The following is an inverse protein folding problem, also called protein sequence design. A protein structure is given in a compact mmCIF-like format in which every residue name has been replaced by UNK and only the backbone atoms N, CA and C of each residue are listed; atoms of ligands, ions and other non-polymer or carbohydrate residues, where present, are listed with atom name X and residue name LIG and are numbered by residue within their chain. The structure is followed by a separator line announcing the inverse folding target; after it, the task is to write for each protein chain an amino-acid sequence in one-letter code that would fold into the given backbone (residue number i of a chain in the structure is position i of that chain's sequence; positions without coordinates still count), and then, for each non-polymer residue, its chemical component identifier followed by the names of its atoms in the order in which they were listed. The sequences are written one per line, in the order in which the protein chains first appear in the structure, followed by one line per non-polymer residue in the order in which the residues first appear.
data_IF_769628165936
#
_entry.id   IF_769628165936
#
_cell.length_a   1.000
_cell.length_b   1.000
_cell.length_c   1.000
_cell.angle_alpha   90.00
_cell.angle_beta   90.00
_cell.angle_gamma   90.00
#
_symmetry.space_group_name_H-M   'P 1'
#
loop_
_entity.id
_entity.type
_entity.pdbx_description
1 polymer ?
#
# COMPACT_ATOMS: atom_id res chain seq x y z
N UNK A 1 -12.30 -90.35 60.04
CA UNK A 1 -13.24 -90.24 59.29
C UNK A 1 -13.00 -89.05 57.84
N UNK A 2 -12.88 -89.24 56.45
CA UNK A 2 -12.54 -88.40 55.92
C UNK A 2 -13.95 -87.81 55.26
N UNK A 3 -13.79 -86.32 55.39
CA UNK A 3 -15.18 -85.42 54.57
C UNK A 3 -14.18 -85.37 53.36
N UNK A 4 -14.75 -85.91 51.84
CA UNK A 4 -13.99 -85.37 50.48
C UNK A 4 -15.46 -84.46 50.33
N UNK A 5 -15.33 -83.02 50.03
CA UNK A 5 -16.07 -82.18 49.42
C UNK A 5 -16.04 -82.59 47.83
N UNK A 6 -17.21 -83.39 47.30
CA UNK A 6 -17.12 -83.42 45.87
C UNK A 6 -18.20 -82.17 45.51
N UNK A 7 -17.52 -80.94 45.57
CA UNK A 7 -18.28 -79.72 44.99
C UNK A 7 -19.15 -80.34 42.90
N UNK A 8 -19.95 -81.08 43.28
CA UNK A 8 -20.96 -81.35 42.21
C UNK A 8 -21.40 -80.26 41.50
N UNK A 9 -20.82 -79.28 40.98
CA UNK A 9 -21.41 -78.46 39.74
C UNK A 9 -22.09 -78.73 38.53
N UNK A 10 -23.31 -78.55 38.59
CA UNK A 10 -24.02 -79.39 37.99
C UNK A 10 -23.47 -78.64 36.52
N UNK A 11 -23.34 -79.73 34.79
CA UNK A 11 -22.97 -79.27 33.92
C UNK A 11 -23.33 -78.05 32.95
N UNK A 12 -24.95 -77.35 33.69
CA UNK A 12 -25.50 -76.77 33.11
C UNK A 12 -24.58 -75.10 33.65
N UNK A 13 -24.46 -74.94 35.11
CA UNK A 13 -23.83 -73.86 35.34
C UNK A 13 -22.18 -73.47 35.07
N UNK A 14 -21.61 -74.41 34.16
CA UNK A 14 -20.46 -74.15 33.82
C UNK A 14 -20.42 -73.85 32.67
N UNK A 15 -21.64 -74.46 31.59
CA UNK A 15 -21.73 -73.20 30.22
C UNK A 15 -22.23 -72.03 30.35
N UNK A 16 -22.96 -71.77 31.26
CA UNK A 16 -23.44 -70.42 31.31
C UNK A 16 -22.23 -69.51 32.00
N UNK A 17 -21.65 -69.76 33.02
CA UNK A 17 -20.39 -69.00 33.50
C UNK A 17 -19.39 -68.89 32.05
N UNK A 18 -19.01 -70.38 31.82
CA UNK A 18 -18.06 -69.66 30.52
C UNK A 18 -17.92 -69.08 28.97
N UNK A 19 -20.08 -69.09 28.98
CA UNK A 19 -20.78 -68.32 27.91
C UNK A 19 -20.49 -66.81 28.47
N UNK A 20 -20.55 -66.38 29.82
CA UNK A 20 -20.23 -64.70 30.00
C UNK A 20 -19.02 -64.91 29.88
N UNK A 21 -18.16 -65.38 30.33
CA UNK A 21 -16.30 -65.18 30.67
C UNK A 21 -16.38 -64.63 29.06
N UNK A 22 -16.33 -65.65 28.10
CA UNK A 22 -16.48 -65.36 26.50
C UNK A 22 -16.87 -64.28 25.73
N UNK A 23 -18.27 -63.96 26.81
CA UNK A 23 -19.01 -62.67 25.92
C UNK A 23 -17.94 -60.98 26.66
N UNK A 24 -17.94 -61.18 27.78
CA UNK A 24 -16.89 -60.56 28.59
C UNK A 24 -15.33 -59.79 27.88
N UNK A 25 -14.96 -60.96 27.47
CA UNK A 25 -13.74 -61.27 26.56
C UNK A 25 -14.06 -60.60 25.32
N UNK A 26 -15.01 -60.83 24.35
CA UNK A 26 -15.29 -60.38 23.42
C UNK A 26 -15.72 -59.00 23.66
N UNK A 27 -16.10 -58.09 24.36
CA UNK A 27 -16.68 -57.25 24.24
C UNK A 27 -15.38 -56.08 24.76
N UNK A 28 -14.66 -56.61 25.50
CA UNK A 28 -13.18 -55.93 26.09
C UNK A 28 -12.11 -56.13 24.60
N UNK A 29 -12.72 -57.03 23.68
CA UNK A 29 -11.39 -56.65 22.32
C UNK A 29 -12.37 -56.15 21.72
N UNK A 30 -13.65 -55.94 21.50
CA UNK A 30 -14.56 -54.91 20.50
C UNK A 30 -14.15 -53.26 20.63
N UNK A 31 -14.50 -53.27 22.20
CA UNK A 31 -14.01 -52.07 22.87
C UNK A 31 -12.45 -51.36 22.63
N UNK A 32 -11.66 -52.08 22.80
CA UNK A 32 -10.11 -51.78 22.60
C UNK A 32 -9.84 -50.98 20.47
N UNK A 33 -10.33 -52.41 20.46
CA UNK A 33 -10.80 -52.18 19.11
C UNK A 33 -11.04 -50.74 18.34
N UNK A 34 -12.78 -50.55 18.80
CA UNK A 34 -12.88 -49.22 18.36
C UNK A 34 -12.15 -48.04 19.39
N UNK A 35 -11.67 -48.25 20.14
CA UNK A 35 -10.86 -46.86 21.02
C UNK A 35 -9.58 -46.93 20.00
N UNK A 36 -9.00 -48.08 19.58
CA UNK A 36 -7.71 -47.74 18.59
C UNK A 36 -8.33 -47.25 17.67
N UNK A 37 -9.25 -47.38 17.07
CA UNK A 37 -9.59 -46.97 15.73
C UNK A 37 -10.40 -45.55 15.81
N UNK A 38 -11.30 -44.77 16.63
CA UNK A 38 -11.20 -43.44 17.15
C UNK A 38 -10.01 -43.09 17.36
N UNK A 39 -8.78 -43.35 18.49
CA UNK A 39 -7.46 -42.68 18.67
C UNK A 39 -7.15 -42.66 16.99
N UNK A 40 -6.78 -43.53 15.94
CA UNK A 40 -6.68 -43.59 14.64
C UNK A 40 -6.82 -42.21 13.74
N UNK A 41 -8.42 -42.15 13.46
CA UNK A 41 -9.12 -41.35 13.12
C UNK A 41 -9.04 -39.60 13.92
N UNK A 42 -9.28 -39.64 15.39
CA UNK A 42 -8.63 -38.25 15.69
C UNK A 42 -7.13 -37.22 14.99
N UNK A 43 -6.50 -38.93 15.13
CA UNK A 43 -5.24 -38.31 14.35
C UNK A 43 -5.09 -37.88 13.48
N UNK A 44 -5.43 -38.88 12.12
CA UNK A 44 -6.09 -38.38 11.16
C UNK A 44 -6.50 -36.82 10.61
N UNK A 45 -7.96 -36.88 11.49
CA UNK A 45 -8.19 -35.47 11.91
C UNK A 45 -7.30 -34.32 11.61
N UNK A 46 -6.71 -34.97 12.95
CA UNK A 46 -5.41 -33.87 13.38
C UNK A 46 -4.18 -33.12 12.55
N UNK A 47 -4.30 -34.07 12.03
CA UNK A 47 -3.11 -33.58 11.10
C UNK A 47 -3.65 -33.65 9.80
N UNK A 48 -4.59 -33.62 9.07
CA UNK A 48 -5.48 -33.16 7.82
C UNK A 48 -5.49 -32.06 8.17
N UNK A 49 -6.03 -31.33 10.07
CA UNK A 49 -6.54 -29.41 10.05
C UNK A 49 -4.70 -29.20 10.15
N UNK A 50 -3.68 -29.67 10.33
CA UNK A 50 -2.58 -29.41 10.61
C UNK A 50 -2.12 -29.77 9.05
N UNK A 51 -1.74 -29.92 7.89
CA UNK A 51 -1.61 -29.64 6.71
C UNK A 51 -2.42 -28.42 6.11
N UNK A 52 -3.76 -28.60 6.37
CA UNK A 52 -4.68 -27.34 6.04
C UNK A 52 -4.47 -26.10 6.29
N UNK A 53 -3.94 -26.05 7.66
CA UNK A 53 -3.70 -24.86 8.15
C UNK A 53 -2.65 -24.24 7.57
N UNK A 54 -1.53 -25.45 7.43
CA UNK A 54 0.37 -24.33 6.78
C UNK A 54 -0.18 -24.28 5.29
N UNK A 55 -0.84 -24.90 4.40
CA UNK A 55 -1.54 -24.76 2.89
C UNK A 55 -2.15 -23.18 2.71
N UNK A 56 -2.88 -22.99 3.67
CA UNK A 56 -3.79 -21.61 4.25
C UNK A 56 -2.34 -20.51 4.63
N UNK A 57 -1.24 -21.24 4.92
CA UNK A 57 -0.79 -20.06 5.80
C UNK A 57 0.51 -19.55 4.88
N UNK A 58 0.81 -20.83 3.62
CA UNK A 58 1.74 -20.29 2.64
C UNK A 58 1.11 -19.65 1.50
N UNK A 59 -0.47 -20.46 1.30
CA UNK A 59 -1.06 -19.32 0.71
C UNK A 59 -1.50 -17.87 0.20
N UNK A 60 -1.60 -17.45 2.34
CA UNK A 60 -1.64 -16.11 2.89
C UNK A 60 -0.45 -15.46 2.80
N UNK A 61 1.03 -15.97 2.81
CA UNK A 61 2.32 -15.54 2.85
C UNK A 61 2.09 -15.67 1.54
N UNK A 62 2.30 -16.59 0.57
CA UNK A 62 2.40 -16.02 -1.09
C UNK A 62 1.28 -14.34 -1.91
N UNK A 63 0.21 -14.44 -1.17
CA UNK A 63 -0.92 -13.33 -1.48
C UNK A 63 -0.15 -11.86 -0.94
N UNK A 64 0.56 -12.09 0.57
CA UNK A 64 0.92 -11.02 1.39
C UNK A 64 2.51 -10.39 0.61
N UNK A 65 3.08 -11.45 0.02
CA UNK A 65 4.61 -11.13 -0.76
C UNK A 65 4.16 -10.17 -2.12
N UNK A 66 3.40 -11.29 -2.98
CA UNK A 66 2.67 -10.59 -3.97
C UNK A 66 2.40 -9.01 -3.72
N UNK A 67 1.62 -8.59 -3.01
CA UNK A 67 0.50 -7.61 -2.48
C UNK A 67 1.95 -6.30 -2.29
N UNK A 68 2.97 -6.98 -1.11
CA UNK A 68 3.78 -5.86 -0.99
C UNK A 68 4.66 -6.13 -2.05
N UNK A 69 4.71 -6.52 -2.74
CA UNK A 69 5.50 -6.30 -4.18
C UNK A 69 5.37 -5.48 -5.40
N UNK A 70 4.31 -5.60 -4.93
CA UNK A 70 2.80 -4.15 -6.23
C UNK A 70 3.11 -3.13 -6.16
N UNK A 71 2.96 -2.92 -4.50
CA UNK A 71 3.23 -1.07 -4.11
C UNK A 71 4.01 -0.42 -4.24
N UNK A 72 5.31 -0.57 -5.06
CA UNK A 72 6.53 -0.06 -5.36
C UNK A 72 6.94 0.22 -6.94
N UNK A 73 5.53 -0.62 -7.28
CA UNK A 73 6.37 -1.34 -9.02
C UNK A 73 6.17 -0.32 -9.99
N UNK A 74 5.22 1.30 -9.59
CA UNK A 74 5.14 2.08 -9.72
C UNK A 74 6.61 2.96 -10.27
N UNK A 75 7.49 3.37 -9.15
CA UNK A 75 8.19 3.65 -9.31
C UNK A 75 9.68 3.32 -10.44
N UNK A 76 9.19 2.50 -11.00
CA UNK A 76 9.84 1.92 -12.57
C UNK A 76 9.67 3.28 -13.82
N UNK A 77 8.29 3.59 -13.27
CA UNK A 77 8.12 4.35 -14.46
C UNK A 77 7.58 5.61 -13.79
N UNK A 78 7.88 6.10 -12.94
CA UNK A 78 8.16 7.67 -12.18
C UNK A 78 7.91 8.47 -13.03
N UNK A 79 8.73 8.78 -13.97
CA UNK A 79 8.93 10.02 -14.81
C UNK A 79 7.58 10.54 -15.46
N UNK A 80 6.90 8.88 -15.44
CA UNK A 80 5.58 9.31 -16.45
C UNK A 80 4.63 9.90 -15.36
N UNK A 81 4.64 10.19 -14.16
CA UNK A 81 3.77 10.22 -12.86
C UNK A 81 4.34 11.95 -12.46
N UNK A 82 5.91 12.21 -12.83
CA UNK A 82 6.42 13.25 -12.24
C UNK A 82 6.89 13.85 -13.68
N UNK A 83 6.61 14.80 -14.88
CA UNK A 83 7.44 14.81 -15.40
C UNK A 83 7.79 16.67 -15.57
N UNK A 84 9.33 16.98 -15.82
CA UNK A 84 10.07 18.63 -15.95
C UNK A 84 9.29 19.27 -14.59
N UNK A 85 9.36 18.49 -13.33
CA UNK A 85 9.33 18.90 -12.60
C UNK A 85 7.54 19.51 -11.70
N UNK A 86 6.81 19.22 -12.68
CA UNK A 86 5.11 18.92 -12.36
C UNK A 86 4.85 17.52 -12.23
N UNK A 87 3.82 17.32 -11.26
CA UNK A 87 3.20 16.18 -11.12
C UNK A 87 2.22 15.65 -12.23
N UNK A 88 1.81 14.94 -12.22
CA UNK A 88 0.23 14.54 -13.45
C UNK A 88 -0.73 15.13 -13.44
N UNK A 89 -0.86 15.69 -12.21
CA UNK A 89 -2.71 16.62 -11.45
C UNK A 89 -1.84 17.80 -12.40
N UNK A 90 -0.71 18.36 -12.16
CA UNK A 90 -0.55 19.74 -13.30
C UNK A 90 -0.19 19.54 -14.84
N UNK A 91 0.09 18.21 -15.20
CA UNK A 91 0.21 18.05 -16.77
C UNK A 91 -1.05 17.71 -17.05
N UNK A 92 -1.99 17.22 -16.84
CA UNK A 92 -3.37 16.78 -17.42
C UNK A 92 -4.35 18.17 -17.33
N UNK A 93 -4.45 18.92 -18.34
CA UNK A 93 -5.35 20.07 -18.02
C UNK A 93 -6.69 19.40 -17.57
N UNK A 94 -7.37 20.11 -16.45
CA UNK A 94 -8.33 19.02 -15.96
C UNK A 94 -9.57 19.53 -16.50
N UNK A 95 -9.99 18.31 -16.99
CA UNK A 95 -10.91 18.03 -18.12
C UNK A 95 -11.78 18.68 -17.44
N UNK A 96 -12.92 19.25 -18.59
CA UNK A 96 -14.38 19.55 -17.86
C UNK A 96 -15.00 18.76 -17.39
N UNK A 97 -15.53 19.34 -16.55
CA UNK A 97 -16.43 19.13 -14.90
C UNK A 97 -16.80 17.74 -15.63
N UNK A 98 -16.80 16.28 -15.57
CA UNK A 98 -17.35 15.57 -15.89
C UNK A 98 -18.63 15.12 -15.23
N UNK A 99 -19.64 15.29 -16.53
CA UNK A 99 -21.29 14.93 -15.76
C UNK A 99 -21.22 13.81 -14.53
N UNK A 100 -20.04 12.65 -15.44
CA UNK A 100 -19.85 11.71 -14.28
C UNK A 100 -19.63 11.71 -12.85
N UNK A 101 -18.80 12.81 -12.54
CA UNK A 101 -18.42 12.63 -10.99
C UNK A 101 -19.15 13.53 -10.34
N UNK A 102 -20.60 14.27 -10.60
CA UNK A 102 -21.72 15.15 -9.69
C UNK A 102 -22.64 14.08 -9.06
N UNK A 103 -22.51 12.92 -9.91
CA UNK A 103 -23.57 11.71 -8.89
C UNK A 103 -22.38 11.09 -7.96
N UNK A 104 -21.25 10.86 -8.04
CA UNK A 104 -20.07 10.30 -7.24
C UNK A 104 -20.19 11.35 -6.28
N UNK A 105 -19.80 12.77 -6.37
CA UNK A 105 -19.77 13.81 -5.41
C UNK A 105 -20.63 13.63 -4.58
N UNK A 106 -22.04 13.57 -4.82
CA UNK A 106 -23.35 13.58 -3.94
C UNK A 106 -23.56 13.11 -2.93
N UNK A 107 -23.42 11.40 -3.34
CA UNK A 107 -22.94 10.52 -2.59
C UNK A 107 -21.86 10.22 -1.78
N UNK A 108 -20.58 10.18 -1.99
CA UNK A 108 -19.50 10.54 -1.70
C UNK A 108 -19.27 11.68 -0.34
N UNK A 109 -19.27 13.08 -0.74
CA UNK A 109 -19.72 13.91 -0.09
C UNK A 109 -20.55 13.94 1.07
N UNK A 110 -21.84 13.14 1.47
CA UNK A 110 -22.15 12.50 2.45
C UNK A 110 -21.64 12.17 3.25
N UNK A 111 -21.10 11.13 2.57
CA UNK A 111 -20.24 9.92 3.31
C UNK A 111 -18.75 10.44 4.02
N UNK A 112 -18.14 11.56 3.47
CA UNK A 112 -17.42 11.97 3.02
C UNK A 112 -16.96 13.27 4.06
N UNK A 113 -17.92 13.88 4.22
CA UNK A 113 -18.65 15.76 4.59
C UNK A 113 -17.79 16.31 3.75
N UNK A 114 -17.69 16.57 2.65
CA UNK A 114 -17.12 17.29 1.96
C UNK A 114 -17.46 17.01 0.20
N UNK A 115 -18.57 17.44 -0.44
CA UNK A 115 -19.23 17.21 -1.54
C UNK A 115 -17.82 17.44 -2.54
N UNK A 116 -17.75 19.04 -2.46
CA UNK A 116 -16.58 19.69 -3.49
C UNK A 116 -15.51 19.15 -3.88
N UNK A 117 -14.90 18.60 -2.28
CA UNK A 117 -13.30 17.41 -2.66
C UNK A 117 -13.57 16.36 -2.62
N UNK A 118 -14.54 15.91 -3.05
CA UNK A 118 -15.24 14.27 -3.84
C UNK A 118 -15.31 14.72 -5.08
N UNK A 119 -16.08 15.83 -5.46
CA UNK A 119 -16.41 16.42 -7.09
C UNK A 119 -14.83 16.30 -7.36
N UNK A 120 -14.21 17.11 -7.12
CA UNK A 120 -12.19 17.35 -7.45
C UNK A 120 -11.52 16.41 -7.44
N UNK A 121 -11.57 15.17 -6.48
CA UNK A 121 -10.78 14.02 -6.75
C UNK A 121 -11.43 13.26 -7.78
N UNK A 122 -12.31 13.04 -7.61
CA UNK A 122 -13.13 12.54 -8.77
C UNK A 122 -12.67 12.92 -10.50
N UNK A 123 -12.86 14.10 -10.16
CA UNK A 123 -12.61 14.59 -11.58
C UNK A 123 -10.86 14.47 -11.83
N UNK A 124 -10.21 14.42 -10.92
CA UNK A 124 -8.73 14.53 -10.99
C UNK A 124 -8.39 13.11 -11.75
N UNK A 125 -9.03 12.01 -10.74
CA UNK A 125 -8.60 10.54 -10.99
C UNK A 125 -9.06 10.28 -12.70
N UNK A 126 -10.64 10.66 -12.60
CA UNK A 126 -10.81 10.06 -14.21
C UNK A 126 -10.14 10.78 -15.35
N UNK A 127 -9.49 11.90 -14.98
CA UNK A 127 -8.66 12.58 -15.77
C UNK A 127 -7.22 11.65 -16.18
N UNK A 128 -6.62 11.50 -14.82
CA UNK A 128 -5.42 10.66 -14.79
C UNK A 128 -6.22 9.44 -15.82
N UNK A 129 -6.79 8.67 -15.04
CA UNK A 129 -6.80 6.97 -16.12
C UNK A 129 -7.17 7.46 -17.34
N UNK A 130 -8.19 8.38 -17.84
CA UNK A 130 -8.42 8.84 -19.29
C UNK A 130 -7.16 9.15 -20.02
N UNK A 131 -6.16 10.04 -19.37
CA UNK A 131 -4.84 10.23 -20.36
C UNK A 131 -3.76 8.68 -19.81
N UNK A 132 -4.11 8.30 -18.70
CA UNK A 132 -3.46 7.14 -18.86
C UNK A 132 -3.68 5.57 -20.21
N UNK A 133 -5.05 5.58 -20.50
CA UNK A 133 -5.73 4.70 -20.79
C UNK A 133 -5.51 4.97 -22.67
N UNK A 134 -5.41 6.29 -22.86
CA UNK A 134 -4.97 7.46 -24.04
C UNK A 134 -6.14 6.85 -25.57
N UNK A 135 -7.74 6.45 -24.66
CA UNK A 135 -8.66 6.00 -25.67
C UNK A 135 -8.04 4.42 -26.30
N UNK A 136 -7.52 3.57 -25.43
CA UNK A 136 -6.98 2.30 -26.23
C UNK A 136 -8.28 1.45 -25.22
N UNK A 137 -9.18 0.58 -25.90
CA UNK A 137 -9.97 -0.30 -25.54
C UNK A 137 -9.53 -1.67 -24.76
N UNK A 138 -8.12 -1.85 -25.27
CA UNK A 138 -6.95 -2.94 -24.74
C UNK A 138 -5.99 -2.60 -24.05
N UNK A 139 -6.27 -1.55 -22.79
CA UNK A 139 -5.39 -0.92 -21.87
C UNK A 139 -4.54 -2.29 -21.25
N UNK A 140 -5.65 -2.62 -20.78
CA UNK A 140 -5.42 -4.03 -19.64
C UNK A 140 -4.09 -5.16 -20.22
N UNK A 141 -3.89 -4.79 -20.81
CA UNK A 141 -2.43 -5.42 -21.66
C UNK A 141 -1.62 -4.70 -22.51
N UNK A 142 -1.59 -3.45 -21.96
CA UNK A 142 -0.45 -2.52 -21.94
C UNK A 142 0.85 -2.78 -21.44
N UNK A 143 1.72 -2.52 -21.62
CA UNK A 143 2.70 -2.80 -20.47
C UNK A 143 2.86 -1.90 -19.71
N UNK A 144 2.54 -0.84 -19.47
CA UNK A 144 2.22 -0.01 -18.22
C UNK A 144 1.43 -0.05 -17.29
N UNK A 145 -0.01 -0.90 -17.51
CA UNK A 145 -1.10 -0.94 -16.99
C UNK A 145 -0.70 -0.84 -16.02
N UNK A 146 -0.08 -2.20 -15.50
CA UNK A 146 0.01 -2.57 -13.95
C UNK A 146 1.19 -1.43 -13.06
N UNK A 147 1.71 -0.68 -13.51
CA UNK A 147 2.66 0.32 -12.89
C UNK A 147 1.55 1.43 -12.75
N UNK A 148 0.82 1.86 -13.85
CA UNK A 148 -0.44 2.84 -14.09
C UNK A 148 -1.15 2.79 -12.41
N UNK A 149 -1.96 1.48 -13.00
CA UNK A 149 -2.74 0.92 -11.68
C UNK A 149 -2.21 1.13 -10.36
N UNK A 150 -1.21 1.09 -10.20
CA UNK A 150 -0.29 1.06 -8.92
C UNK A 150 -0.11 2.21 -8.38
N UNK A 151 -0.14 3.38 -8.99
CA UNK A 151 0.15 4.68 -9.00
C UNK A 151 -1.15 4.95 -8.76
N UNK A 152 -2.18 4.97 -9.44
CA UNK A 152 -3.68 5.21 -9.16
C UNK A 152 -4.41 5.08 -7.96
N UNK A 153 -3.60 3.41 -7.51
CA UNK A 153 -4.40 3.06 -6.02
C UNK A 153 -3.26 3.62 -4.93
N UNK A 154 -2.08 3.84 -5.13
CA UNK A 154 -1.64 4.50 -4.50
C UNK A 154 -1.66 6.00 -4.53
N UNK A 155 -1.94 7.14 -5.56
CA UNK A 155 -2.51 8.17 -5.52
C UNK A 155 -4.47 8.36 -4.76
N UNK A 156 -4.87 7.59 -4.56
CA UNK A 156 -6.09 7.08 -3.80
C UNK A 156 -5.85 6.91 -2.56
N UNK A 157 -4.99 6.20 -2.11
CA UNK A 157 -4.79 6.18 -0.56
C UNK A 157 -4.23 7.23 0.02
N UNK A 158 -3.05 7.68 -0.63
CA UNK A 158 -2.57 9.10 -0.19
C UNK A 158 -3.60 10.45 -0.21
N UNK A 159 -4.35 10.26 -0.98
CA UNK A 159 -5.69 11.89 -0.84
C UNK A 159 -6.86 11.75 -0.01
N UNK A 160 -7.03 10.17 0.19
CA UNK A 160 -7.72 9.54 1.62
C UNK A 160 -7.24 9.97 2.73
N UNK A 161 -5.92 9.81 3.23
CA UNK A 161 -5.59 9.29 4.16
C UNK A 161 -4.76 10.97 4.82
N UNK A 162 -4.48 11.84 3.85
CA UNK A 162 -4.03 13.26 3.83
C UNK A 162 -4.87 13.77 4.52
N UNK A 163 -5.96 13.37 5.67
CA UNK A 163 -7.09 13.91 6.21
C UNK A 163 -8.38 14.29 5.07
N UNK A 164 -8.39 14.41 3.85
CA UNK A 164 -8.97 14.81 2.80
C UNK A 164 -10.64 14.23 3.34
N UNK A 165 -10.75 12.94 3.65
CA UNK A 165 -12.12 12.46 4.31
C UNK A 165 -11.85 11.74 5.50
N UNK A 166 -12.79 11.32 5.81
CA UNK A 166 -13.50 10.61 7.12
C UNK A 166 -12.66 9.38 7.19
N UNK A 167 -12.00 8.71 8.19
CA UNK A 167 -11.05 7.61 8.31
C UNK A 167 -11.61 6.12 8.41
N UNK A 168 -12.29 6.06 8.30
CA UNK A 168 -13.67 5.18 7.65
C UNK A 168 -13.62 4.61 6.53
N UNK A 169 -12.97 5.59 5.98
CA UNK A 169 -13.47 5.35 4.41
C UNK A 169 -12.35 4.57 3.65
N UNK A 170 -12.54 3.72 2.69
CA UNK A 170 -11.92 2.37 2.47
C UNK A 170 -11.13 2.64 0.80
N UNK A 171 -9.88 2.36 0.06
CA UNK A 171 -9.91 2.83 -1.12
C UNK A 171 -11.12 2.15 -2.24
N UNK A 172 -11.14 0.62 -1.63
CA UNK A 172 -11.95 -0.47 -2.33
C UNK A 172 -13.41 0.12 -2.29
N UNK A 173 -13.80 0.96 -1.78
CA UNK A 173 -15.08 1.89 -1.33
C UNK A 173 -15.10 2.46 -2.63
N UNK A 174 -14.13 3.86 -2.31
CA UNK A 174 -14.45 4.80 -3.20
C UNK A 174 -13.85 4.63 -4.81
N UNK A 175 -13.00 3.28 -5.13
CA UNK A 175 -12.99 2.91 -6.24
C UNK A 175 -14.80 2.19 -6.78
N UNK A 176 -15.22 1.38 -6.28
CA UNK A 176 -16.77 0.76 -6.41
C UNK A 176 -17.65 1.94 -6.24
N UNK A 177 -17.61 3.34 -6.13
CA UNK A 177 -18.30 4.36 -6.17
C UNK A 177 -18.28 4.94 -7.14
N UNK A 178 -16.99 5.17 -7.24
CA UNK A 178 -16.58 5.74 -8.75
C UNK A 178 -17.17 4.79 -10.04
N UNK A 179 -16.54 3.85 -10.39
CA UNK A 179 -17.21 2.54 -11.03
C UNK A 179 -18.35 3.03 -11.50
N UNK A 180 -19.18 3.19 -10.57
CA UNK A 180 -20.90 2.58 -10.45
C UNK A 180 -21.18 4.07 -11.04
N UNK A 181 -20.44 5.47 -10.83
CA UNK A 181 -21.17 6.97 -11.15
C UNK A 181 -20.12 7.36 -12.21
N UNK A 182 -18.96 7.49 -11.85
CA UNK A 182 -18.06 8.58 -12.62
C UNK A 182 -17.75 7.38 -13.99
N UNK A 183 -17.11 6.47 -13.81
CA UNK A 183 -16.32 5.77 -15.00
C UNK A 183 -16.76 4.23 -14.87
N UNK A 184 -17.92 3.61 -15.62
CA UNK A 184 -18.09 2.60 -15.80
C UNK A 184 -17.18 1.60 -16.79
N UNK A 185 -16.12 1.96 -17.01
CA UNK A 185 -15.30 1.69 -18.05
C UNK A 185 -13.88 1.37 -17.01
N UNK A 186 -13.73 1.90 -16.05
CA UNK A 186 -12.68 1.51 -15.00
C UNK A 186 -12.84 0.52 -14.41
N UNK A 187 -14.36 0.06 -14.52
CA UNK A 187 -14.52 -1.39 -13.34
C UNK A 187 -14.21 -2.66 -14.38
N UNK A 188 -14.56 -2.26 -15.68
CA UNK A 188 -13.53 -3.61 -16.63
C UNK A 188 -12.04 -3.80 -17.17
N UNK A 189 -11.52 -2.67 -16.54
CA UNK A 189 -10.28 -2.25 -16.55
C UNK A 189 -9.65 -2.95 -15.23
N UNK A 190 -10.09 -2.25 -13.96
CA UNK A 190 -9.64 -2.59 -12.90
C UNK A 190 -10.52 -4.18 -12.00
N UNK A 191 -8.92 -4.65 -11.67
CA UNK A 191 -9.18 -5.92 -11.29
C UNK A 191 -9.52 -5.59 -9.23
N UNK A 192 -9.97 -6.66 -8.79
CA UNK A 192 -9.47 -6.91 -7.41
C UNK A 192 -8.28 -6.71 -6.64
N UNK A 193 -7.51 -7.35 -7.40
CA UNK A 193 -5.90 -7.58 -6.94
C UNK A 193 -5.23 -6.06 -7.09
N UNK A 194 -6.07 -5.12 -7.65
CA UNK A 194 -5.07 -3.39 -7.98
C UNK A 194 -5.27 -2.57 -7.62
N UNK A 195 -6.55 -2.63 -6.81
CA UNK A 195 -6.86 -1.93 -5.75
C UNK A 195 -7.21 -2.63 -4.24
N UNK A 196 -5.94 -1.70 -3.46
CA UNK A 196 -6.28 -2.29 -1.71
C UNK A 196 -5.54 -1.42 -1.05
N UNK A 197 -6.04 -1.27 0.13
CA UNK A 197 -5.66 0.26 1.34
C UNK A 197 -4.64 -0.48 1.29
N UNK A 198 -3.30 0.71 1.48
CA UNK A 198 -1.80 0.70 2.02
C UNK A 198 -1.86 1.04 3.74
N UNK A 199 -1.42 0.20 4.17
CA UNK A 199 -1.22 0.58 5.35
C UNK A 199 -0.62 1.45 5.57
N UNK A 200 -0.96 2.24 6.54
CA UNK A 200 -0.14 3.91 7.08
C UNK A 200 1.11 4.18 7.15
N UNK A 201 2.37 3.05 7.48
CA UNK A 201 3.44 3.31 7.61
C UNK A 201 4.03 3.07 5.93
N UNK A 202 3.66 2.30 5.79
CA UNK A 202 4.01 2.18 4.11
C UNK A 202 3.66 3.30 3.21
N UNK A 203 2.37 3.50 3.28
CA UNK A 203 2.03 4.72 2.70
C UNK A 203 3.03 6.23 2.51
N UNK A 204 3.26 6.38 4.27
CA UNK A 204 4.20 7.35 4.89
C UNK A 204 5.59 7.00 4.02
N UNK A 205 5.80 5.47 3.81
CA UNK A 205 7.00 5.81 3.12
C UNK A 205 7.11 5.83 1.60
N UNK A 206 5.94 5.58 1.36
CA UNK A 206 5.98 5.94 -0.17
C UNK A 206 5.84 7.18 -0.74
N UNK A 207 4.75 7.60 0.18
CA UNK A 207 5.18 9.43 0.36
C UNK A 207 6.21 10.17 0.06
N UNK A 208 7.02 9.69 1.34
CA UNK A 208 8.80 9.94 1.06
C UNK A 208 9.56 9.93 -0.27
N UNK A 209 9.24 8.18 -0.79
CA UNK A 209 9.96 8.50 -2.23
C UNK A 209 9.68 9.49 -2.80
N UNK A 210 8.48 9.36 -3.19
CA UNK A 210 7.57 10.22 -4.66
C UNK A 210 8.08 12.14 -4.15
N UNK A 211 7.70 11.95 -3.01
CA UNK A 211 8.70 13.39 -2.41
C UNK A 211 9.75 13.85 -2.87
N UNK A 212 10.74 12.91 -2.74
CA UNK A 212 12.19 12.62 -3.37
C UNK A 212 12.03 12.70 -4.89
N UNK A 213 11.20 11.80 -5.61
CA UNK A 213 11.09 11.86 -6.83
C UNK A 213 10.91 13.06 -7.85
N UNK A 214 9.95 13.87 -7.07
CA UNK A 214 9.40 15.39 -7.14
C UNK A 214 10.49 15.92 -7.64
N UNK A 215 10.94 16.58 -6.29
CA UNK A 215 12.52 17.48 -6.03
C UNK A 215 13.59 17.13 -7.42
N UNK A 216 13.91 15.31 -7.32
CA UNK A 216 14.71 15.13 -8.69
C UNK A 216 14.27 15.85 -10.04
N UNK A 217 12.95 15.29 -10.69
CA UNK A 217 12.33 16.01 -11.52
C UNK A 217 12.51 17.25 -11.79
N UNK A 218 12.20 18.19 -10.91
CA UNK A 218 12.59 19.48 -10.80
C UNK A 218 14.26 20.00 -10.98
N UNK A 219 15.15 19.50 -10.20
CA UNK A 219 16.80 19.22 -10.54
C UNK A 219 16.70 19.10 -11.88
N UNK A 220 16.53 17.34 -12.42
CA UNK A 220 16.96 17.25 -13.79
C UNK A 220 16.18 17.84 -15.07
N UNK A 221 14.62 19.00 -14.69
CA UNK A 221 14.60 19.76 -16.01
C UNK A 221 15.26 21.04 -15.86
N UNK A 222 16.37 21.18 -15.29
CA UNK A 222 17.10 22.39 -15.44
C UNK A 222 18.08 22.52 -16.67
N UNK A 223 18.03 23.74 -17.57
CA UNK A 223 18.74 23.47 -18.75
C UNK A 223 19.95 23.89 -18.76
N UNK A 224 20.63 24.76 -17.80
CA UNK A 224 21.61 25.59 -17.90
C UNK A 224 21.72 26.75 -18.44
N UNK A 225 20.66 27.28 -19.17
CA UNK A 225 21.06 28.66 -19.92
C UNK A 225 20.77 29.71 -19.56
N UNK A 226 20.02 30.01 -17.96
CA UNK A 226 20.15 31.04 -17.06
C UNK A 226 21.06 31.24 -15.89
N UNK A 227 22.51 31.42 -15.77
CA UNK A 227 23.29 31.30 -14.78
C UNK A 227 23.03 31.15 -13.41
N UNK A 228 21.91 32.94 -13.30
CA UNK A 228 21.32 33.00 -11.92
C UNK A 228 20.04 32.23 -11.37
N UNK A 229 19.42 32.05 -12.12
CA UNK A 229 18.04 31.39 -12.53
C UNK A 229 18.67 30.00 -11.80
N UNK A 230 19.04 29.19 -12.60
CA UNK A 230 19.64 27.77 -12.76
C UNK A 230 20.60 27.72 -11.32
N UNK A 231 21.48 28.54 -10.62
CA UNK A 231 22.22 28.30 -9.61
C UNK A 231 21.02 28.18 -8.62
N UNK A 232 20.03 29.23 -7.86
CA UNK A 232 19.00 29.53 -7.05
C UNK A 232 17.75 27.98 -7.24
N UNK A 233 17.91 27.66 -8.67
CA UNK A 233 17.33 26.48 -8.47
C UNK A 233 18.17 24.86 -7.85
N UNK A 234 19.01 25.00 -8.57
CA UNK A 234 20.03 23.76 -8.16
C UNK A 234 20.16 23.73 -6.69
N UNK A 235 20.33 25.39 -5.62
CA UNK A 235 20.61 24.85 -4.58
C UNK A 235 19.11 25.24 -3.79
N UNK A 236 18.05 25.73 -4.07
CA UNK A 236 16.82 24.93 -3.70
C UNK A 236 15.98 23.88 -3.37
N UNK A 237 16.09 23.59 -4.75
CA UNK A 237 16.09 21.56 -5.06
C UNK A 237 16.61 20.71 -4.61
N UNK A 238 17.98 21.29 -4.34
CA UNK A 238 19.08 20.21 -3.59
C UNK A 238 18.58 20.03 -2.21
N UNK A 239 18.76 21.33 -1.67
CA UNK A 239 19.00 21.55 -0.39
C UNK A 239 17.08 20.77 0.41
N UNK A 240 16.42 20.75 -0.91
CA UNK A 240 14.60 20.48 -0.39
C UNK A 240 14.60 19.36 -0.43
N UNK A 241 15.48 18.09 -1.06
CA UNK A 241 16.11 16.57 -1.06
C UNK A 241 16.39 16.38 0.16
N UNK A 242 17.26 17.44 1.14
CA UNK A 242 17.63 16.72 2.16
C UNK A 242 16.56 16.16 3.43
N UNK A 243 15.87 17.14 3.68
CA UNK A 243 14.65 16.59 4.84
C UNK A 243 14.26 15.20 4.92
N UNK A 244 14.05 15.09 3.32
CA UNK A 244 13.21 13.46 3.06
C UNK A 244 13.89 12.38 2.94
N UNK A 245 15.32 12.57 2.25
CA UNK A 245 16.08 11.71 2.15
C UNK A 245 16.80 11.53 3.52
N UNK A 246 16.56 12.09 4.49
CA UNK A 246 17.17 12.18 6.08
C UNK A 246 16.12 11.08 6.39
N UNK A 247 15.40 11.04 6.43
CA UNK A 247 13.79 10.67 6.97
C UNK A 247 14.05 9.25 6.79
N UNK A 248 13.88 9.30 4.94
CA UNK A 248 14.50 7.35 4.45
C UNK A 248 15.46 6.83 4.90
N UNK A 249 16.74 7.39 4.81
CA UNK A 249 17.89 7.21 5.44
C UNK A 249 18.00 6.44 7.17
N UNK A 250 17.12 7.23 7.82
CA UNK A 250 16.65 6.60 8.93
C UNK A 250 16.00 5.85 9.05
N UNK A 251 14.69 5.61 8.02
CA UNK A 251 14.21 4.54 7.95
C UNK A 251 14.75 3.22 8.15
N UNK A 252 16.10 3.13 6.81
CA UNK A 252 16.95 2.18 6.18
C UNK A 252 18.06 2.39 6.95
N UNK A 253 18.51 2.46 8.55
CA UNK A 253 19.19 2.05 8.52
C UNK A 253 19.34 0.53 9.22
N UNK A 254 20.44 -0.01 9.35
CA UNK A 254 21.63 -1.43 9.77
C UNK A 254 20.14 -2.19 10.07
N UNK A 255 19.73 -0.99 11.36
CA UNK A 255 18.49 -2.21 12.34
C UNK A 255 17.41 -2.67 11.62
N UNK A 256 16.83 -1.18 10.75
CA UNK A 256 15.62 -1.48 9.81
C UNK A 256 15.96 -1.77 8.81
N UNK A 257 16.49 -1.76 7.98
CA UNK A 257 17.07 -2.68 7.19
C UNK A 257 16.13 -3.65 6.23
N UNK A 258 16.47 -4.35 7.10
CA UNK A 258 15.70 -6.23 6.76
C UNK A 258 13.72 -5.61 6.72
N UNK A 259 13.49 -5.49 7.94
CA UNK A 259 12.20 -5.14 7.81
C UNK A 259 11.54 -3.71 7.19
N UNK A 260 12.38 -3.19 6.03
CA UNK A 260 11.71 -1.89 5.00
C UNK A 260 12.50 -2.24 4.10
N UNK A 261 13.21 -3.98 3.65
CA UNK A 261 13.93 -3.90 2.40
C UNK A 261 13.34 -3.12 0.87
N UNK A 262 12.49 -4.09 0.42
CA UNK A 262 11.82 -2.85 -0.66
C UNK A 262 11.88 -1.41 -0.60
N UNK A 263 11.43 -0.64 0.31
CA UNK A 263 11.41 0.92 0.17
C UNK A 263 12.87 0.93 -0.07
N UNK A 264 13.92 0.79 0.84
CA UNK A 264 15.51 0.57 1.01
C UNK A 264 15.82 0.53 -0.26
N UNK A 265 15.66 -0.69 -1.19
CA UNK A 265 16.08 -0.72 -2.28
C UNK A 265 15.65 0.40 -3.72
N UNK A 266 14.50 0.47 -3.11
CA UNK A 266 13.98 1.85 -4.05
C UNK A 266 14.51 3.23 -3.56
N UNK A 267 15.33 3.44 -2.19
CA UNK A 267 15.52 4.60 -1.97
C UNK A 267 17.57 4.26 -2.73
N UNK A 268 17.72 2.94 -2.79
CA UNK A 268 18.66 3.06 -3.26
C UNK A 268 18.90 3.26 -4.92
N UNK A 269 17.78 2.81 -5.74
CA UNK A 269 17.14 3.08 -7.13
C UNK A 269 17.67 4.77 -7.09
N UNK A 270 16.87 5.39 -6.27
CA UNK A 270 16.47 6.80 -6.16
C UNK A 270 17.86 7.75 -5.97
N UNK A 271 19.13 7.04 -5.16
CA UNK A 271 20.48 7.89 -4.74
C UNK A 271 21.10 7.50 -6.19
N UNK A 272 21.15 6.37 -6.91
CA UNK A 272 21.87 5.84 -7.92
C UNK A 272 21.06 7.06 -9.29
N UNK A 273 19.94 7.73 -9.05
CA UNK A 273 19.55 8.34 -10.74
C UNK A 273 20.20 10.07 -9.87
N UNK A 274 20.00 10.00 -8.41
CA UNK A 274 20.68 11.19 -7.85
C UNK A 274 22.29 11.79 -8.51
N UNK A 275 23.64 10.44 -7.99
CA UNK A 275 24.21 10.75 -8.75
C UNK A 275 24.80 10.62 -9.96
N UNK A 276 24.06 10.14 -10.82
CA UNK A 276 24.15 10.27 -12.18
C UNK A 276 23.45 11.96 -12.55
N UNK A 277 22.85 12.66 -11.92
CA UNK A 277 22.31 13.74 -11.67
C UNK A 277 23.65 14.61 -11.55
N UNK A 278 24.39 14.23 -10.28
CA UNK A 278 25.24 14.97 -9.67
C UNK A 278 26.51 15.30 -11.16
N UNK A 279 26.75 13.58 -11.33
CA UNK A 279 27.88 13.88 -12.71
C UNK A 279 26.96 14.83 -13.72
N UNK A 280 26.06 14.79 -14.13
CA UNK A 280 25.29 16.13 -15.17
C UNK A 280 25.98 17.15 -14.63
N UNK A 281 25.33 17.60 -13.27
CA UNK A 281 25.52 18.97 -13.07
C UNK A 281 27.21 19.23 -13.61
N UNK A 282 27.78 18.26 -12.61
CA UNK A 282 29.87 18.53 -12.54
C UNK A 282 30.03 18.80 -13.90
N UNK A 283 29.42 18.16 -15.01
CA UNK A 283 30.19 18.40 -16.50
C UNK A 283 30.01 19.88 -16.92
N UNK A 284 28.67 20.76 -16.26
CA UNK A 284 28.47 22.13 -16.58
C UNK A 284 29.49 23.03 -15.89
N UNK A 285 30.61 22.95 -15.16
CA UNK A 285 31.25 23.25 -14.52
C UNK A 285 31.03 23.48 -12.99
N UNK A 286 32.56 24.71 -12.73
CA UNK A 286 32.10 24.74 -11.25
C UNK A 286 31.00 25.70 -10.72
N UNK A 287 30.73 26.77 -12.13
CA UNK A 287 29.60 27.57 -11.64
C UNK A 287 28.32 27.15 -11.63
N UNK A 288 28.12 25.95 -11.80
CA UNK A 288 26.70 24.97 -11.30
C UNK A 288 26.67 24.22 -10.36
N UNK A 289 27.90 23.57 -10.34
CA UNK A 289 28.16 22.09 -9.32
C UNK A 289 28.39 22.62 -7.60
N UNK A 290 28.98 23.74 -7.83
CA UNK A 290 29.02 24.82 -6.35
C UNK A 290 27.94 24.89 -5.14
N UNK A 291 26.69 25.06 -6.09
CA UNK A 291 25.37 24.85 -5.80
C UNK A 291 24.14 23.81 -5.43
N UNK A 292 25.23 22.82 -6.09
CA UNK A 292 24.18 21.48 -6.09
C UNK A 292 24.25 20.60 -4.77
N UNK A 293 23.31 20.47 -3.95
CA UNK A 293 24.05 20.13 -2.18
C UNK A 293 23.75 18.24 -2.72
N UNK A 294 24.91 17.40 -2.62
CA UNK A 294 25.08 16.29 -2.54
C UNK A 294 24.35 15.79 -1.82
N UNK A 295 23.17 14.51 -1.50
CA UNK A 295 23.03 13.73 -0.66
C UNK A 295 23.86 13.08 0.30
N UNK A 296 24.99 12.77 0.63
CA UNK A 296 25.93 12.66 1.61
C UNK A 296 26.40 13.95 2.40
N UNK A 297 26.45 14.96 1.88
CA UNK A 297 26.06 16.68 2.24
C UNK A 297 24.98 17.12 3.05
N UNK A 298 24.20 16.55 2.90
CA UNK A 298 22.94 16.52 3.65
C UNK A 298 23.12 16.60 5.01
N UNK A 299 22.87 17.81 6.05
CA UNK A 299 22.68 17.80 7.43
C UNK A 299 22.28 17.05 7.93
N UNK A 300 22.75 15.75 8.89
CA UNK A 300 22.22 14.87 9.71
C UNK A 300 21.31 15.76 10.85
N UNK A 301 20.14 15.50 10.79
CA UNK A 301 19.00 16.35 11.59
C UNK A 301 19.19 15.39 12.88
N UNK A 302 20.28 14.88 13.24
CA UNK A 302 20.10 14.38 14.92
C UNK A 302 19.43 15.68 15.61
N UNK A 303 18.48 15.72 16.33
CA UNK A 303 17.72 16.69 17.75
C UNK A 303 17.39 17.79 16.25
N UNK A 304 16.24 17.22 16.11
CA UNK A 304 14.68 17.48 17.52
C UNK A 304 13.80 16.78 17.04
N UNK A 305 13.60 15.42 17.69
CA UNK A 305 12.06 14.99 18.23
C UNK A 305 12.67 13.74 19.61
N UNK A 306 12.81 14.69 20.70
CA UNK A 306 12.44 14.22 22.25
C UNK A 306 11.06 14.93 22.14
N UNK A 307 9.94 14.00 21.93
CA UNK A 307 8.55 14.53 22.07
C UNK A 307 8.18 14.68 20.84
N UNK A 308 7.66 13.57 20.66
CA UNK A 308 6.26 12.91 20.23
C UNK A 308 5.63 11.51 20.07
N UNK A 309 5.79 11.00 21.20
CA UNK A 309 5.27 9.46 21.09
C UNK A 309 3.63 9.65 21.53
N UNK A 310 2.93 10.43 20.88
CA UNK A 310 1.53 10.85 20.96
C UNK A 310 1.03 11.49 19.69
N UNK A 311 0.39 10.93 18.85
CA UNK A 311 -0.52 11.25 17.75
C UNK A 311 0.02 12.33 16.94
N UNK A 312 0.95 12.45 16.42
CA UNK A 312 1.45 13.23 14.79
C UNK A 312 -0.16 12.83 14.49
N UNK A 313 -0.98 13.86 14.24
CA UNK A 313 -1.78 14.98 13.35
C UNK A 313 -1.20 15.86 13.06
N UNK A 314 -1.28 16.31 11.90
CA UNK A 314 -0.81 17.55 11.54
C UNK A 314 0.55 17.55 11.26
N UNK A 315 1.18 17.94 9.96
CA UNK A 315 1.79 19.08 9.17
C UNK A 315 2.58 18.50 8.31
N UNK A 316 2.39 17.67 7.24
CA UNK A 316 2.98 17.16 6.29
C UNK A 316 2.27 18.55 4.81
N UNK A 317 3.05 19.58 4.85
CA UNK A 317 1.99 21.12 3.29
C UNK A 317 3.22 20.05 2.55
N UNK A 318 2.80 18.78 1.60
CA UNK A 318 3.49 18.78 0.51
C UNK A 318 2.12 19.60 -0.66
N UNK A 319 0.86 19.80 -0.52
CA UNK A 319 -0.15 20.50 -1.56
C UNK A 319 -1.50 20.81 -1.35
N UNK A 320 -1.53 20.50 0.08
CA UNK A 320 -2.99 20.96 0.48
C UNK A 320 -2.63 22.21 0.74
N UNK A 321 -1.96 23.39 1.02
CA UNK A 321 -1.63 24.09 1.59
C UNK A 321 -1.17 25.27 0.06
N UNK A 322 -0.84 25.01 -1.13
CA UNK A 322 -1.73 25.58 -2.19
C UNK A 322 -3.21 25.69 -2.40
N UNK A 323 -3.95 24.36 -2.30
CA UNK A 323 -5.24 24.31 -2.66
C UNK A 323 -6.40 25.36 -1.86
N UNK A 324 -5.76 25.18 -0.42
CA UNK A 324 -6.05 26.71 0.51
C UNK A 324 -5.99 27.96 0.04
N UNK A 325 -4.84 27.77 -0.56
CA UNK A 325 -4.67 29.08 -0.70
C UNK A 325 -5.22 30.00 -1.85
N UNK A 326 -5.42 29.01 -2.50
CA UNK A 326 -6.27 29.42 -4.23
C UNK A 326 -7.55 29.41 -4.07
N UNK A 327 -8.27 28.18 -2.80
CA UNK A 327 -9.81 28.76 -2.26
C UNK A 327 -10.13 29.76 -2.19
N UNK A 328 -9.04 30.47 -0.92
CA UNK A 328 -8.95 31.72 -0.11
C UNK A 328 -8.83 33.07 -1.75
N UNK A 329 -8.24 32.85 -2.37
CA UNK A 329 -7.64 34.05 -3.57
C UNK A 329 -9.47 33.62 -4.19
N UNK A 330 -9.86 32.95 -4.66
CA UNK A 330 -11.25 33.29 -5.30
C UNK A 330 -12.23 33.20 -4.28
N UNK A 331 -12.42 32.81 -3.15
CA UNK A 331 -13.54 33.86 -2.03
C UNK A 331 -13.06 34.96 -2.07
N UNK A 332 -11.86 35.86 -2.35
CA UNK A 332 -11.42 36.94 -2.18
C UNK A 332 -12.03 37.56 -2.93
N UNK A 333 -11.77 36.87 -4.42
CA UNK A 333 -12.07 37.75 -5.56
C UNK A 333 -13.13 37.77 -6.02
N UNK A 334 -14.30 37.19 -5.15
CA UNK A 334 -15.59 37.02 -5.34
C UNK A 334 -16.02 38.17 -4.21
N UNK A 335 -15.41 37.96 -2.99
CA UNK A 335 -15.92 39.18 -2.02
C UNK A 335 -15.50 40.74 -2.09
N UNK A 336 -14.15 40.91 -3.12
CA UNK A 336 -13.80 42.03 -3.55
C UNK A 336 -13.79 42.53 -4.81
N UNK A 337 -14.20 41.74 -5.77
CA UNK A 337 -14.52 42.17 -7.30
C UNK A 337 -16.13 42.62 -7.83
N UNK A 338 -17.04 42.73 -6.86
CA UNK A 338 -17.46 43.37 -7.23
C UNK A 338 -18.07 44.80 -6.59
N UNK A 339 -17.62 45.25 -7.22
CA UNK A 339 -17.92 47.09 -7.16
C UNK A 339 -17.89 47.43 -8.67
#
# INVERSE_FOLDING_TARGET
MKISFIFSIKPHSYIFIVKNLIYHLFLKKYIKFYLISYKFIYFLIKTIIFFYGYYIMQSCYKLLNYTTKGEYDFFKNIERYIKDGKTIEDIIPTVVPSSDCNSFSKIWGIKSGNEIMAKNICNILVSIYKYFKNGNDRYRFESNYKEDFTFLNYWVNWKIHEGMFNENTTVKDFYDYIGSHALSELNYDVSNTLIYDIDKDDLYKLNILYSLYEKYSKLNAITYDNLDQDKQSLYSHSTACCNDYNKAKYICNDDNKNNNSKFCDKLNDFKSKYDKLEEKVVQQGSEFSDYFIKLSVCPNNKIITTAVTGTVVGLIPLFGVLYKVSELNIKLLILYGYQ
#
